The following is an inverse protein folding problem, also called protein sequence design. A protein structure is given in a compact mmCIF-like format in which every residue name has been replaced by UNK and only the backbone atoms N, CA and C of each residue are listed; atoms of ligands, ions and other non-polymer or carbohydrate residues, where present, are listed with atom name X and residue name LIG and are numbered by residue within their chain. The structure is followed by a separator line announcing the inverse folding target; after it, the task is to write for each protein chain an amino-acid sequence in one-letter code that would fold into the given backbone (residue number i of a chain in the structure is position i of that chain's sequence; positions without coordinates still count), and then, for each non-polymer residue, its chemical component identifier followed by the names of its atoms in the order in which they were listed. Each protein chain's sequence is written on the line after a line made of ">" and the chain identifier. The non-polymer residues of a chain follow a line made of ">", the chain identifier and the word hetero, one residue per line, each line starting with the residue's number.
data_IF_941187712279
#
_entry.id   IF_941187712279
#
_cell.length_a   1.000
_cell.length_b   1.000
_cell.length_c   1.000
_cell.angle_alpha   90.00
_cell.angle_beta   90.00
_cell.angle_gamma   90.00
#
_symmetry.space_group_name_H-M   'P 1'
#
loop_
_entity.id
_entity.type
_entity.pdbx_description
1 polymer ?
#
# COMPACT_ATOMS: atom_id res chain seq x y z
N UNK A 1 10.65 -13.62 8.76
CA UNK A 1 10.64 -13.85 7.19
C UNK A 1 8.74 -12.80 7.27
N UNK A 2 8.71 -12.47 6.05
CA UNK A 2 7.55 -11.65 6.40
C UNK A 2 6.49 -12.72 5.54
N UNK A 3 5.25 -12.97 6.36
CA UNK A 3 3.96 -13.83 5.99
C UNK A 3 3.15 -13.17 4.67
N UNK A 4 3.90 -13.25 3.80
CA UNK A 4 2.97 -12.79 2.20
C UNK A 4 2.18 -13.37 2.06
N UNK A 5 0.80 -13.28 1.79
CA UNK A 5 -0.23 -13.89 1.85
C UNK A 5 0.41 -13.80 -0.18
N UNK A 6 0.21 -15.37 -1.15
CA UNK A 6 1.05 -15.08 -2.36
C UNK A 6 0.25 -15.71 -2.85
N UNK A 7 -0.26 -15.27 -4.23
CA UNK A 7 -1.19 -15.55 -4.96
C UNK A 7 -0.59 -15.71 -6.45
N UNK A 8 -0.85 -16.28 -7.42
CA UNK A 8 -0.73 -16.52 -8.85
C UNK A 8 -2.37 -15.88 -9.82
N UNK A 9 -2.11 -14.75 -10.21
CA UNK A 9 -2.90 -14.33 -11.18
C UNK A 9 -3.26 -15.44 -12.34
N UNK A 10 -4.20 -14.89 -13.30
CA UNK A 10 -4.55 -15.79 -14.43
C UNK A 10 -3.35 -15.76 -15.47
N UNK A 11 -3.04 -14.30 -15.43
CA UNK A 11 -2.28 -13.90 -16.54
C UNK A 11 -0.54 -14.47 -15.86
N UNK A 12 -0.25 -15.68 -15.29
CA UNK A 12 1.18 -16.08 -14.94
C UNK A 12 1.82 -15.20 -14.13
N UNK A 13 1.65 -13.96 -13.47
CA UNK A 13 2.14 -13.06 -12.48
C UNK A 13 1.70 -13.26 -11.20
N UNK A 14 2.35 -13.24 -10.19
CA UNK A 14 2.48 -13.42 -8.57
C UNK A 14 2.31 -12.56 -8.11
N UNK A 15 1.36 -12.12 -7.00
CA UNK A 15 1.26 -11.20 -6.12
C UNK A 15 1.71 -11.37 -5.17
N UNK A 16 2.38 -10.56 -4.27
CA UNK A 16 2.50 -10.73 -2.95
C UNK A 16 2.24 -9.58 -1.59
N UNK A 17 0.87 -10.40 -1.16
CA UNK A 17 -0.01 -9.00 -0.34
C UNK A 17 0.59 -9.08 1.43
N UNK A 18 1.01 -7.67 2.11
CA UNK A 18 0.63 -7.82 3.13
C UNK A 18 0.38 -6.25 3.71
N UNK A 19 -0.06 -6.07 4.37
CA UNK A 19 -0.50 -5.36 5.05
C UNK A 19 -1.18 -4.05 4.18
N UNK A 20 -1.96 -4.23 3.12
CA UNK A 20 -2.72 -3.75 1.85
C UNK A 20 -1.87 -3.24 1.23
N UNK A 21 -0.27 -3.66 0.90
CA UNK A 21 0.58 -3.00 0.07
C UNK A 21 0.29 -4.93 -0.75
N UNK A 22 0.79 -4.55 -2.25
CA UNK A 22 0.77 -5.76 -3.23
C UNK A 22 1.80 -5.25 -3.92
N UNK A 23 2.75 -6.42 -4.18
CA UNK A 23 4.09 -6.69 -4.77
C UNK A 23 3.83 -7.46 -6.32
N UNK A 24 3.09 -6.86 -7.80
CA UNK A 24 3.07 -7.69 -9.09
C UNK A 24 5.16 -8.05 -9.25
N UNK A 25 4.97 -9.48 -9.47
CA UNK A 25 6.07 -9.82 -10.19
C UNK A 25 6.06 -11.03 -11.14
N UNK A 26 6.73 -11.03 -11.99
CA UNK A 26 6.89 -12.38 -13.17
C UNK A 26 6.93 -13.54 -12.76
N UNK A 27 8.21 -13.68 -12.28
CA UNK A 27 8.48 -15.25 -11.29
C UNK A 27 9.55 -14.75 -10.16
N UNK A 28 9.93 -15.76 -9.07
CA UNK A 28 10.57 -15.51 -8.53
C UNK A 28 11.20 -17.06 -8.24
N UNK A 29 12.36 -17.02 -6.74
CA UNK A 29 13.19 -18.10 -6.34
C UNK A 29 13.14 -18.20 -4.99
N UNK A 30 12.70 -18.67 -4.39
CA UNK A 30 12.80 -18.71 -2.97
C UNK A 30 14.49 -19.17 -2.14
N UNK A 31 15.34 -18.29 -1.66
CA UNK A 31 16.63 -18.74 -1.48
C UNK A 31 17.10 -17.98 0.29
N UNK A 32 17.49 -18.44 0.81
CA UNK A 32 17.76 -17.67 1.89
C UNK A 32 16.51 -17.34 3.28
N UNK A 33 15.67 -17.75 2.70
CA UNK A 33 14.39 -16.71 3.71
C UNK A 33 14.38 -15.71 2.85
N UNK A 34 14.26 -15.61 1.71
CA UNK A 34 13.73 -14.26 0.70
C UNK A 34 13.30 -14.94 -1.11
N UNK A 35 11.91 -14.01 -1.03
CA UNK A 35 11.69 -14.61 -2.16
C UNK A 35 12.52 -13.45 -3.44
N UNK A 36 13.51 -13.80 -4.19
CA UNK A 36 14.17 -13.36 -4.93
C UNK A 36 13.51 -13.56 -6.16
N UNK A 37 13.47 -12.02 -6.92
CA UNK A 37 12.62 -11.57 -8.37
C UNK A 37 13.11 -11.77 -9.26
N UNK A 38 12.85 -12.76 -10.39
CA UNK A 38 14.27 -13.27 -11.34
C UNK A 38 13.94 -11.86 -12.82
N UNK A 39 12.96 -11.06 -12.45
CA UNK A 39 13.02 -9.63 -13.30
C UNK A 39 12.84 -8.92 -12.78
N UNK A 40 13.85 -8.24 -11.81
CA UNK A 40 13.44 -6.98 -10.89
C UNK A 40 13.28 -5.71 -11.52
N UNK A 41 13.09 -5.21 -12.82
CA UNK A 41 12.27 -4.66 -13.83
C UNK A 41 11.34 -4.46 -13.99
N UNK A 42 10.56 -5.53 -14.03
CA UNK A 42 9.04 -5.96 -14.08
C UNK A 42 8.33 -6.12 -12.86
N UNK A 43 9.52 -5.76 -11.78
CA UNK A 43 8.59 -5.70 -10.43
C UNK A 43 7.69 -4.44 -10.47
N UNK A 44 6.37 -4.34 -9.89
CA UNK A 44 5.50 -3.16 -9.76
C UNK A 44 4.82 -3.19 -8.22
N UNK A 45 5.19 -2.77 -7.21
CA UNK A 45 4.13 -2.35 -6.07
C UNK A 45 3.17 -1.38 -5.63
N UNK A 46 2.52 -1.44 -5.25
CA UNK A 46 1.19 -0.27 -5.34
C UNK A 46 0.40 -1.00 -3.92
N UNK A 47 -0.37 0.04 -3.38
CA UNK A 47 -1.60 0.45 -2.93
C UNK A 47 -2.26 0.75 -2.84
N UNK A 48 -3.80 0.93 -2.46
CA UNK A 48 -5.07 1.78 -2.27
C UNK A 48 -4.91 2.14 -0.95
N UNK A 49 -5.39 3.67 -1.13
CA UNK A 49 -5.64 4.31 0.07
C UNK A 49 -6.97 5.68 -0.09
N UNK A 50 -7.87 4.99 0.13
CA UNK A 50 -9.23 6.18 0.58
C UNK A 50 -9.77 5.77 -1.69
N UNK A 51 -9.66 4.85 -2.28
CA UNK A 51 -9.79 5.23 -3.57
C UNK A 51 -8.80 5.18 -4.61
N UNK A 52 -7.24 5.77 -3.98
CA UNK A 52 -7.07 5.92 -4.33
C UNK A 52 -5.18 5.52 -5.01
N UNK A 53 -4.92 4.89 -6.06
CA UNK A 53 -3.74 3.71 -6.44
C UNK A 53 -2.55 4.20 -6.49
N UNK A 54 -1.56 3.98 -5.65
CA UNK A 54 -0.05 4.35 -5.76
C UNK A 54 0.15 3.36 -5.96
N UNK A 55 1.61 3.80 -6.67
CA UNK A 55 2.51 2.30 -7.64
C UNK A 55 3.62 3.58 -7.76
N UNK A 56 5.10 2.08 -7.66
CA UNK A 56 6.30 2.53 -7.90
C UNK A 56 7.24 1.08 -8.87
N UNK A 57 7.24 1.56 -9.92
CA UNK A 57 7.97 0.65 -10.57
C UNK A 57 9.33 0.61 -10.11
N UNK A 58 9.91 -0.59 -9.73
CA UNK A 58 10.89 -1.37 -9.23
C UNK A 58 12.23 -1.10 -10.47
N UNK A 59 12.22 -0.45 -11.56
CA UNK A 59 12.99 -0.31 -12.60
C UNK A 59 13.97 0.85 -12.19
N UNK A 60 13.61 1.77 -11.64
CA UNK A 60 14.45 3.08 -10.80
C UNK A 60 15.62 2.53 -9.87
N UNK A 61 15.06 1.69 -8.50
CA UNK A 61 15.90 1.17 -7.92
C UNK A 61 16.44 -0.39 -8.23
N UNK A 62 15.84 -1.28 -8.83
CA UNK A 62 15.91 -2.57 -8.73
C UNK A 62 16.43 -3.29 -7.52
N UNK A 63 15.57 -3.27 -6.89
CA UNK A 63 15.14 -3.73 -5.63
C UNK A 63 14.95 -5.45 -6.08
N UNK A 64 15.91 -6.46 -5.44
CA UNK A 64 16.22 -7.75 -5.79
C UNK A 64 15.51 -9.06 -5.37
N UNK A 65 14.83 -8.77 -3.81
CA UNK A 65 14.02 -9.37 -3.59
C UNK A 65 12.45 -8.27 -3.34
N UNK A 66 11.62 -9.63 -2.81
CA UNK A 66 9.96 -8.90 -2.80
C UNK A 66 10.21 -8.37 -0.90
N UNK A 67 11.15 -9.11 -0.14
CA UNK A 67 11.54 -8.50 0.87
C UNK A 67 11.73 -6.79 0.62
N UNK A 68 12.71 -6.80 0.65
CA UNK A 68 13.32 -5.46 0.32
C UNK A 68 12.79 -4.21 -0.30
N UNK A 69 11.97 -4.66 -1.61
CA UNK A 69 11.44 -3.76 -2.24
C UNK A 69 10.01 -3.25 -1.49
N UNK A 70 9.59 -4.21 -0.59
CA UNK A 70 8.31 -3.93 0.20
C UNK A 70 8.69 -2.84 1.26
N UNK A 71 9.96 -3.26 1.86
CA UNK A 71 10.75 -2.34 3.18
C UNK A 71 10.33 -1.05 2.75
N UNK A 72 10.91 -0.57 1.09
CA UNK A 72 11.20 0.73 0.76
C UNK A 72 9.76 1.08 0.12
N UNK A 73 8.70 0.07 -0.24
CA UNK A 73 7.37 0.68 -0.10
C UNK A 73 6.57 1.03 1.03
N UNK A 74 7.06 0.13 2.15
CA UNK A 74 6.03 0.48 3.58
C UNK A 74 6.24 1.56 4.41
N UNK A 75 7.58 2.12 4.00
CA UNK A 75 8.13 3.71 4.68
C UNK A 75 6.89 4.58 3.65
N UNK A 76 6.31 4.55 2.73
CA UNK A 76 5.21 5.69 2.06
C UNK A 76 4.39 5.58 2.44
N UNK A 77 3.93 3.71 2.49
CA UNK A 77 2.50 3.89 2.08
C UNK A 77 2.21 4.34 4.18
N UNK A 78 3.35 4.05 4.56
CA UNK A 78 2.75 5.04 6.34
C UNK A 78 2.78 5.90 6.60
N UNK A 79 3.60 6.92 5.53
CA UNK A 79 3.48 8.30 5.30
C UNK A 79 1.85 8.80 4.90
N UNK A 80 1.70 8.35 4.17
CA UNK A 80 0.08 8.03 3.13
C UNK A 80 -0.86 8.21 3.99
N UNK A 81 -0.87 6.92 4.71
CA UNK A 81 -1.79 6.35 5.46
C UNK A 81 -2.15 7.18 6.97
N UNK A 82 -1.26 7.49 7.53
CA UNK A 82 -0.48 8.80 8.43
C UNK A 82 -1.33 10.12 8.19
N UNK A 83 -0.94 10.75 7.08
CA UNK A 83 -1.41 11.90 6.58
C UNK A 83 -2.88 11.79 6.33
N UNK A 84 -3.73 10.46 5.98
CA UNK A 84 -5.14 10.14 5.82
C UNK A 84 -5.88 10.49 6.90
N UNK A 85 -5.02 9.46 8.00
CA UNK A 85 -5.69 9.61 9.08
C UNK A 85 -5.80 10.53 9.72
N UNK A 86 -5.12 11.82 9.56
CA UNK A 86 -5.43 13.04 10.22
C UNK A 86 -6.04 14.35 9.18
N UNK A 87 -6.52 13.79 7.68
CA UNK A 87 -7.40 14.64 7.09
C UNK A 87 -8.75 14.21 7.43
N UNK A 88 -8.73 12.80 8.15
CA UNK A 88 -10.18 12.02 8.38
C UNK A 88 -11.13 12.88 9.65
N UNK A 89 -9.67 12.89 10.72
CA UNK A 89 -9.87 13.40 11.91
C UNK A 89 -10.47 14.58 12.08
N UNK A 90 -9.57 15.75 10.88
CA UNK A 90 -9.64 17.12 10.72
C UNK A 90 -11.08 17.72 10.12
N UNK A 91 -11.73 16.50 9.56
CA UNK A 91 -13.23 16.52 9.11
C UNK A 91 -14.34 16.41 9.78
N UNK A 92 -14.26 16.64 10.94
CA UNK A 92 -15.46 15.91 11.87
C UNK A 92 -16.25 17.01 12.77
N UNK A 93 -15.70 18.16 12.72
CA UNK A 93 -16.03 19.21 12.85
C UNK A 93 -16.33 20.61 11.87
N UNK A 94 -17.50 20.12 11.66
CA UNK A 94 -18.45 21.71 10.97
C UNK A 94 -19.62 20.86 10.37
N UNK A 95 -20.77 20.13 11.12
CA UNK A 95 -22.04 20.19 10.82
C UNK A 95 -22.39 20.00 12.40
N UNK A 96 -23.05 21.08 12.82
CA UNK A 96 -24.11 21.20 14.24
C UNK A 96 -24.10 22.83 14.57
N UNK A 97 -24.64 22.99 13.17
CA UNK A 97 -25.46 25.01 13.51
C UNK A 97 -26.53 25.00 14.19
N UNK A 98 -25.79 25.55 15.95
CA UNK A 98 -27.08 25.91 17.01
C UNK A 98 -28.51 26.81 15.90
N UNK A 99 -29.42 25.76 16.73
CA UNK A 99 -30.56 26.34 16.71
C UNK A 99 -30.80 26.37 18.47
N UNK A 100 -30.29 27.76 18.74
CA UNK A 100 -30.46 28.19 20.23
C UNK A 100 -31.86 28.29 20.07
N UNK A 101 -32.96 27.68 21.37
CA UNK A 101 -34.30 28.12 21.48
C UNK A 101 -34.46 29.59 21.83
N UNK A 102 -35.78 29.86 21.90
CA UNK A 102 -36.57 31.13 22.67
C UNK A 102 -36.49 32.22 22.00
N UNK A 103 -37.66 32.54 21.21
CA UNK A 103 -38.49 33.86 21.75
C UNK A 103 -40.16 33.56 21.60
N UNK A 104 -40.09 33.56 23.05
CA UNK A 104 -41.64 33.85 23.34
C UNK A 104 -42.08 35.03 23.10
N UNK A 105 -43.03 34.94 22.20
CA UNK A 105 -44.44 36.28 22.58
C UNK A 105 -45.60 35.82 22.33
#
# INVERSE_FOLDING_TARGET
>A
MYQFNIMQDDDGLWRFELDGINLLIDAYSEKDGKHWIKTPSKAIAFFNLSGNLYGVSNDMKTFRTVEDFFDSMHEQYSIFKSKHIKNISSGRQQNGNSLSADRRA
#
